data_IF_948668605408
#
_entry.id   IF_948668605408
#
_cell.length_a   1.000
_cell.length_b   1.000
_cell.length_c   1.000
_cell.angle_alpha   90.00
_cell.angle_beta   90.00
_cell.angle_gamma   90.00
#
_symmetry.space_group_name_H-M   'P 1'
#
loop_
_entity.id
_entity.type
_entity.pdbx_description
1 polymer ?
#
# COMPACT_ATOMS: atom_id res chain seq x y z
N UNK A 1 -8.44 -44.80 -45.07
CA UNK A 1 -8.89 -43.67 -44.02
C UNK A 1 -8.26 -42.25 -43.78
N UNK A 2 -8.87 -40.90 -44.86
CA UNK A 2 -10.14 -40.92 -44.87
C UNK A 2 -10.58 -40.00 -43.39
N UNK A 3 -10.58 -39.01 -42.52
CA UNK A 3 -11.12 -38.18 -43.09
C UNK A 3 -10.21 -36.95 -41.61
N UNK A 4 -9.60 -36.12 -42.22
CA UNK A 4 -10.99 -34.50 -42.03
C UNK A 4 -11.50 -34.30 -40.95
N UNK A 5 -10.82 -33.38 -39.79
CA UNK A 5 -11.43 -32.37 -39.29
C UNK A 5 -10.24 -31.38 -38.12
N UNK A 6 -9.95 -29.73 -38.80
CA UNK A 6 -10.93 -29.03 -38.19
C UNK A 6 -10.48 -27.71 -39.02
N UNK A 7 -12.15 -26.88 -39.34
CA UNK A 7 -12.43 -25.74 -39.88
C UNK A 7 -11.98 -24.54 -39.12
N UNK A 8 -11.38 -23.78 -39.42
CA UNK A 8 -11.83 -22.40 -39.52
C UNK A 8 -12.98 -21.57 -38.39
N UNK A 9 -12.49 -20.80 -37.53
CA UNK A 9 -13.39 -19.43 -36.81
C UNK A 9 -12.29 -18.44 -37.77
N UNK A 10 -12.64 -17.90 -38.57
CA UNK A 10 -11.97 -16.22 -38.82
C UNK A 10 -13.20 -15.15 -38.53
N UNK A 11 -12.75 -13.92 -38.40
CA UNK A 11 -13.56 -12.81 -38.76
C UNK A 11 -14.61 -12.17 -37.73
N UNK A 12 -13.51 -11.06 -37.56
CA UNK A 12 -14.65 -9.60 -37.19
C UNK A 12 -14.98 -9.03 -36.69
N UNK A 13 -14.54 -7.84 -35.66
CA UNK A 13 -15.32 -6.96 -35.13
C UNK A 13 -14.34 -5.66 -35.39
N UNK A 14 -15.59 -4.36 -36.19
CA UNK A 14 -14.64 -3.92 -37.00
C UNK A 14 -15.40 -2.33 -36.49
N UNK A 15 -14.33 -1.27 -36.91
CA UNK A 15 -14.91 -0.12 -37.07
C UNK A 15 -15.60 1.25 -35.91
N UNK A 16 -15.47 2.25 -35.80
CA UNK A 16 -16.07 4.03 -35.57
C UNK A 16 -16.77 4.08 -34.11
N UNK A 17 -16.08 4.97 -33.44
CA UNK A 17 -16.24 6.75 -34.36
C UNK A 17 -15.61 7.38 -33.49
N UNK A 18 -15.39 8.25 -34.51
CA UNK A 18 -14.75 10.01 -33.89
C UNK A 18 -15.68 10.66 -33.43
N UNK A 19 -15.74 11.20 -32.34
CA UNK A 19 -16.67 13.11 -31.58
C UNK A 19 -15.46 13.32 -31.38
N UNK A 20 -15.72 14.67 -32.96
CA UNK A 20 -14.81 15.97 -32.55
C UNK A 20 -16.34 17.21 -32.46
N UNK A 21 -16.54 17.84 -31.10
CA UNK A 21 -16.99 19.06 -31.04
C UNK A 21 -16.52 19.55 -29.77
N UNK A 22 -16.61 21.32 -29.63
CA UNK A 22 -16.32 22.17 -30.76
C UNK A 22 -15.52 23.11 -29.47
N UNK A 23 -15.52 24.42 -30.02
CA UNK A 23 -14.80 25.94 -29.60
C UNK A 23 -15.86 26.50 -28.78
N UNK A 24 -15.46 27.49 -28.07
CA UNK A 24 -17.31 28.58 -27.61
C UNK A 24 -16.59 29.32 -26.62
N UNK A 25 -15.98 30.40 -26.79
CA UNK A 25 -16.58 31.77 -26.06
C UNK A 25 -16.22 31.90 -24.61
N UNK A 26 -15.29 33.01 -24.12
CA UNK A 26 -15.12 34.16 -24.07
C UNK A 26 -16.25 35.03 -23.38
N UNK A 27 -15.80 35.76 -22.49
CA UNK A 27 -16.70 36.96 -21.73
C UNK A 27 -16.28 36.34 -20.19
N UNK A 28 -15.97 37.24 -19.34
CA UNK A 28 -15.97 38.39 -18.90
C UNK A 28 -14.74 38.74 -17.87
N UNK A 29 -14.23 39.89 -18.03
CA UNK A 29 -13.56 40.65 -16.89
C UNK A 29 -14.16 41.50 -15.74
N UNK A 30 -14.32 40.80 -14.73
CA UNK A 30 -14.67 41.73 -13.73
C UNK A 30 -13.83 41.95 -12.69
N UNK A 31 -13.52 43.90 -13.33
CA UNK A 31 -12.40 44.20 -12.46
C UNK A 31 -13.76 45.07 -11.11
N UNK A 32 -13.68 44.55 -9.94
CA UNK A 32 -14.04 45.02 -8.33
C UNK A 32 -13.60 44.40 -7.81
N UNK A 33 -12.92 44.94 -6.63
CA UNK A 33 -13.19 46.43 -6.32
C UNK A 33 -11.94 46.25 -5.05
N UNK A 34 -11.21 47.49 -5.00
CA UNK A 34 -10.01 47.65 -4.17
C UNK A 34 -10.75 47.79 -2.65
N UNK A 35 -11.21 46.86 -1.82
CA UNK A 35 -11.30 47.11 -0.05
C UNK A 35 -9.88 46.43 -0.20
N UNK A 36 -8.93 47.40 0.32
CA UNK A 36 -7.98 47.06 1.25
C UNK A 36 -8.76 46.84 2.58
N UNK A 37 -8.46 45.79 3.30
CA UNK A 37 -8.46 44.61 4.33
C UNK A 37 -6.72 43.95 4.79
N UNK A 38 -6.33 44.95 5.06
CA UNK A 38 -5.10 44.84 6.35
C UNK A 38 -5.39 43.77 6.94
N UNK A 39 -5.10 42.58 6.62
CA UNK A 39 -5.31 41.34 6.88
C UNK A 39 -3.80 41.04 7.62
N UNK A 40 -3.20 40.79 8.77
CA UNK A 40 -1.83 40.66 9.04
C UNK A 40 -1.61 39.29 8.40
N UNK A 41 -0.69 38.83 7.46
CA UNK A 41 -0.11 38.05 6.68
C UNK A 41 -0.34 36.60 7.28
N UNK A 42 -0.90 35.80 7.29
CA UNK A 42 -1.19 34.49 7.36
C UNK A 42 0.77 34.24 8.31
N UNK A 43 1.22 33.78 8.76
CA UNK A 43 2.32 33.69 8.86
C UNK A 43 2.60 32.47 8.46
N UNK A 44 3.67 31.57 7.34
CA UNK A 44 3.87 30.39 7.57
C UNK A 44 4.37 29.83 8.27
N UNK A 45 3.15 28.43 8.87
CA UNK A 45 3.38 28.06 10.08
C UNK A 45 4.61 26.71 9.50
N UNK A 46 5.50 27.47 9.90
CA UNK A 46 6.93 26.37 9.50
C UNK A 46 6.77 25.07 10.70
N UNK A 47 5.74 24.44 10.02
CA UNK A 47 5.76 23.08 10.26
C UNK A 47 6.60 22.37 10.65
N UNK A 48 7.06 22.50 12.16
CA UNK A 48 8.31 21.68 12.46
C UNK A 48 7.70 20.10 12.14
N UNK A 49 8.93 19.83 11.01
CA UNK A 49 9.40 18.70 10.92
C UNK A 49 8.85 17.64 11.77
N UNK A 50 7.94 17.00 12.18
CA UNK A 50 6.96 16.25 13.07
C UNK A 50 8.13 14.98 13.32
N UNK A 51 9.69 15.05 14.12
CA UNK A 51 10.10 14.04 14.15
C UNK A 51 8.93 13.06 14.44
N UNK A 52 9.83 11.40 13.78
CA UNK A 52 8.68 10.08 13.79
C UNK A 52 8.13 10.29 15.33
N UNK A 53 7.04 10.34 15.45
CA UNK A 53 6.63 9.84 16.89
C UNK A 53 7.67 8.77 18.43
N UNK A 54 7.73 9.75 19.46
CA UNK A 54 8.75 9.37 20.12
C UNK A 54 8.00 7.54 20.91
N UNK A 55 6.91 7.34 20.47
CA UNK A 55 6.45 6.01 20.41
C UNK A 55 6.96 4.88 19.49
N UNK A 56 7.36 4.98 18.16
CA UNK A 56 7.32 3.92 16.92
C UNK A 56 9.21 3.18 17.76
N UNK A 57 10.07 3.71 18.42
CA UNK A 57 11.35 3.40 18.59
C UNK A 57 11.10 2.41 19.62
N UNK A 58 9.84 2.72 20.36
CA UNK A 58 9.84 1.85 21.46
C UNK A 58 9.67 0.54 21.04
N UNK A 59 8.80 0.37 20.03
CA UNK A 59 8.24 -0.89 19.59
C UNK A 59 9.56 -1.60 18.46
N UNK A 60 10.60 -0.60 18.23
CA UNK A 60 11.86 -1.33 17.46
C UNK A 60 11.56 -0.83 15.94
N UNK A 61 10.67 0.13 15.98
CA UNK A 61 10.19 0.14 14.22
C UNK A 61 10.88 1.28 13.87
N UNK A 62 11.64 1.34 12.40
CA UNK A 62 12.58 2.57 12.10
C UNK A 62 12.20 2.99 11.12
N UNK A 63 12.33 3.80 10.54
CA UNK A 63 12.22 4.32 9.00
C UNK A 63 12.66 3.65 8.34
N UNK A 64 11.91 3.23 7.18
CA UNK A 64 12.17 2.40 5.68
C UNK A 64 13.66 2.79 5.53
N UNK A 65 14.15 1.17 5.08
CA UNK A 65 15.76 1.55 4.57
C UNK A 65 15.78 1.53 2.71
N UNK A 66 16.59 1.72 1.83
CA UNK A 66 16.33 2.04 0.40
C UNK A 66 15.95 0.78 -0.30
N UNK A 67 16.10 -0.14 0.34
CA UNK A 67 15.63 -1.42 -0.40
C UNK A 67 14.43 -2.02 -0.24
N UNK A 68 13.74 -1.17 1.31
CA UNK A 68 12.48 -1.56 1.34
C UNK A 68 11.76 -0.30 0.38
N UNK A 69 12.40 0.88 0.34
CA UNK A 69 11.87 1.83 -0.20
C UNK A 69 11.96 1.22 -1.95
N UNK A 70 12.71 0.38 -2.52
CA UNK A 70 12.85 0.29 -3.80
C UNK A 70 12.06 -0.94 -4.15
N UNK A 71 11.35 -1.74 -3.11
CA UNK A 71 10.70 -2.75 -3.63
C UNK A 71 8.84 -2.04 -4.13
N UNK A 72 8.73 -0.67 -3.00
CA UNK A 72 7.58 -0.36 -2.94
C UNK A 72 7.39 0.55 -3.58
N UNK A 73 8.79 1.28 -4.52
CA UNK A 73 8.42 2.11 -5.14
C UNK A 73 7.64 3.46 -4.99
N UNK A 74 6.47 3.69 -6.13
CA UNK A 74 5.53 4.91 -5.94
C UNK A 74 4.62 4.50 -4.35
N UNK A 75 4.82 2.80 -3.83
CA UNK A 75 3.67 2.94 -2.59
C UNK A 75 4.21 3.06 -1.39
N UNK A 76 4.32 4.48 -1.41
CA UNK A 76 4.74 5.26 -0.40
C UNK A 76 4.13 5.56 0.56
N UNK A 77 4.00 6.48 1.93
CA UNK A 77 2.72 6.89 3.09
C UNK A 77 2.05 7.58 2.29
N UNK A 78 0.69 7.41 2.30
CA UNK A 78 -0.29 8.64 1.87
C UNK A 78 -0.52 7.84 0.40
N UNK A 79 0.04 6.90 -0.70
CA UNK A 79 0.13 6.20 -1.41
C UNK A 79 -1.49 5.55 -1.60
N UNK A 80 -2.63 5.32 -2.32
CA UNK A 80 -4.06 4.70 -2.41
C UNK A 80 -3.46 3.62 -3.45
N UNK A 81 -3.91 2.65 -2.67
CA UNK A 81 -4.17 1.13 -3.00
C UNK A 81 -5.55 0.79 -2.68
N UNK A 82 -5.50 0.56 -4.64
CA UNK A 82 -7.23 0.55 -5.07
C UNK A 82 -7.99 1.91 -4.61
N UNK A 83 -9.37 2.04 -4.48
CA UNK A 83 -10.48 2.99 -4.47
C UNK A 83 -10.62 2.97 -2.65
N UNK A 84 -10.16 2.21 -1.75
CA UNK A 84 -10.48 1.85 -0.54
C UNK A 84 -9.53 1.61 0.63
N UNK A 85 -8.11 1.80 0.30
CA UNK A 85 -7.04 1.63 1.07
C UNK A 85 -5.94 2.57 0.48
N UNK A 86 -5.30 3.26 1.80
CA UNK A 86 -4.62 3.89 1.45
C UNK A 86 -2.85 3.40 2.46
N UNK A 87 -1.91 3.68 2.06
CA UNK A 87 -0.57 3.29 3.13
C UNK A 87 -0.70 4.34 4.28
N UNK A 88 -0.61 3.87 5.56
CA UNK A 88 -0.48 4.98 6.26
C UNK A 88 1.10 5.01 6.66
N UNK A 89 1.86 3.75 6.52
CA UNK A 89 3.09 3.82 7.42
C UNK A 89 3.78 2.61 6.90
N UNK A 90 5.51 2.70 6.57
CA UNK A 90 6.24 2.12 5.85
C UNK A 90 7.30 1.85 6.50
N UNK A 91 8.03 0.56 6.93
CA UNK A 91 8.89 1.05 8.17
C UNK A 91 10.04 -0.39 7.63
N UNK A 92 11.19 -0.27 7.91
CA UNK A 92 12.23 -0.83 7.53
C UNK A 92 12.12 -2.19 7.97
N UNK A 93 12.90 -3.27 7.81
CA UNK A 93 12.78 -4.64 8.36
C UNK A 93 12.99 -4.78 9.45
N UNK A 94 12.28 -5.32 10.19
CA UNK A 94 12.01 -5.55 11.55
C UNK A 94 12.04 -6.93 12.13
N UNK A 95 13.39 -7.82 12.25
CA UNK A 95 13.56 -9.20 12.57
C UNK A 95 13.06 -10.06 11.47
N UNK A 96 13.30 -9.35 10.08
CA UNK A 96 12.77 -10.34 9.32
C UNK A 96 11.67 -10.04 8.46
N UNK A 97 11.24 -9.14 8.56
CA UNK A 97 9.79 -8.93 8.18
C UNK A 97 9.64 -7.67 7.86
N UNK A 98 8.60 -7.05 6.92
CA UNK A 98 8.44 -5.35 6.82
C UNK A 98 7.31 -5.24 7.54
N UNK A 99 7.01 -4.48 8.40
CA UNK A 99 5.82 -3.78 9.10
C UNK A 99 5.26 -3.43 8.09
N UNK A 100 3.89 -2.79 7.83
CA UNK A 100 3.09 -1.83 7.36
C UNK A 100 2.15 -1.35 7.66
N UNK A 101 1.64 -0.24 8.20
CA UNK A 101 -0.17 -0.07 8.40
C UNK A 101 -0.70 0.44 7.12
N UNK A 102 -2.06 -0.25 6.94
CA UNK A 102 -3.01 0.72 6.19
C UNK A 102 -4.24 1.10 6.92
N UNK A 103 -4.57 1.97 6.20
CA UNK A 103 -5.83 2.76 6.34
C UNK A 103 -6.87 2.72 5.56
N UNK A 104 -8.26 2.41 5.93
CA UNK A 104 -9.46 1.86 5.09
C UNK A 104 -9.66 3.64 5.12
N UNK A 105 -10.83 3.70 3.66
CA UNK A 105 -11.14 5.33 3.72
C UNK A 105 -12.00 5.54 4.56
N UNK A 106 -12.64 4.92 5.75
CA UNK A 106 -12.60 5.31 6.80
C UNK A 106 -12.08 5.92 7.83
N UNK A 107 -10.99 5.51 7.77
CA UNK A 107 -9.91 6.35 9.12
C UNK A 107 -9.36 4.93 9.64
N UNK A 108 -9.89 4.23 9.57
CA UNK A 108 -9.87 2.62 10.48
C UNK A 108 -7.97 2.22 10.06
N UNK A 109 -7.55 2.07 10.85
CA UNK A 109 -5.80 1.34 10.64
C UNK A 109 -6.12 0.06 11.56
N UNK A 110 -5.07 -0.80 10.11
CA UNK A 110 -4.40 -2.19 10.82
C UNK A 110 -3.11 -2.76 10.50
N UNK A 111 -2.54 -3.24 10.80
CA UNK A 111 -1.16 -3.54 10.93
C UNK A 111 -1.08 -4.80 9.48
N UNK A 112 -0.11 -4.80 8.41
CA UNK A 112 0.71 -5.78 7.96
C UNK A 112 1.88 -6.37 8.16
N UNK A 113 2.28 -7.67 8.11
CA UNK A 113 3.60 -8.00 8.07
C UNK A 113 3.75 -8.50 7.00
N UNK A 114 5.05 -8.37 6.01
CA UNK A 114 5.59 -8.83 5.02
C UNK A 114 6.65 -9.69 5.26
N UNK A 115 6.38 -10.85 4.67
CA UNK A 115 7.48 -12.12 5.24
C UNK A 115 7.79 -12.45 3.56
N UNK A 116 9.34 -13.20 3.24
CA UNK A 116 9.26 -13.92 1.86
C UNK A 116 8.19 -15.30 2.70
N UNK A 117 7.97 -15.51 1.33
CA UNK A 117 7.20 -16.97 1.06
C UNK A 117 7.63 -18.63 1.88
N UNK A 118 7.01 -19.38 2.74
CA UNK A 118 7.55 -20.49 2.68
C UNK A 118 7.02 -21.27 3.54
N UNK A 119 7.13 -22.46 4.16
CA UNK A 119 6.46 -23.60 4.15
C UNK A 119 5.78 -23.34 5.98
N UNK A 120 5.73 -22.34 6.65
CA UNK A 120 4.95 -21.98 7.64
C UNK A 120 3.41 -21.80 7.72
N UNK A 121 2.56 -20.94 8.69
CA UNK A 121 1.50 -20.71 8.77
C UNK A 121 1.12 -19.98 7.38
N UNK A 122 -0.29 -20.41 6.57
CA UNK A 122 -0.56 -20.32 5.24
C UNK A 122 -0.73 -17.74 5.63
N UNK A 123 -0.02 -17.66 4.69
CA UNK A 123 -0.40 -16.05 4.41
C UNK A 123 -2.03 -15.92 4.13
N UNK A 124 -2.65 -14.52 4.49
CA UNK A 124 -3.51 -14.46 4.02
C UNK A 124 -3.62 -13.59 2.31
N UNK A 125 -2.48 -13.16 2.20
CA UNK A 125 -1.96 -12.51 0.56
C UNK A 125 -0.59 -13.39 0.24
N UNK A 126 -0.63 -13.73 -1.01
CA UNK A 126 0.90 -13.67 -1.80
C UNK A 126 1.41 -12.96 -2.77
N UNK A 127 2.42 -12.52 -2.82
CA UNK A 127 3.04 -11.69 -4.07
C UNK A 127 4.33 -12.21 -4.46
N UNK A 128 4.39 -12.78 -5.58
CA UNK A 128 5.70 -13.67 -5.62
C UNK A 128 6.26 -14.61 -4.76
N UNK A 129 7.09 -14.04 -4.38
CA UNK A 129 7.93 -14.71 -3.12
C UNK A 129 7.52 -13.99 -1.55
N UNK A 130 6.51 -13.22 -2.06
CA UNK A 130 6.40 -12.77 -0.43
C UNK A 130 5.15 -13.03 -0.21
N UNK A 131 4.66 -13.35 1.30
CA UNK A 131 4.10 -13.92 2.08
C UNK A 131 3.25 -12.56 2.85
N UNK A 132 2.27 -12.44 3.50
CA UNK A 132 1.28 -11.14 4.09
C UNK A 132 0.33 -11.82 4.77
N UNK A 133 0.60 -10.97 6.37
CA UNK A 133 0.18 -11.55 7.30
C UNK A 133 -0.64 -10.08 8.05
N UNK A 134 -2.01 -10.17 8.01
CA UNK A 134 -2.85 -9.16 8.67
C UNK A 134 -2.13 -9.74 10.66
N UNK A 135 -1.67 -8.22 10.95
CA UNK A 135 -1.19 -8.33 12.66
C UNK A 135 -2.47 -7.73 13.04
N UNK A 136 -3.45 -8.78 13.13
CA UNK A 136 -4.76 -8.31 14.64
C UNK A 136 -4.53 -8.70 15.88
N UNK A 137 -4.18 -7.55 16.84
CA UNK A 137 -3.97 -7.94 18.17
C UNK A 137 -4.32 -9.22 19.32
N UNK A 138 -4.86 -10.41 18.41
CA UNK A 138 -5.76 -11.18 19.01
C UNK A 138 -4.64 -12.38 19.29
N UNK A 139 -5.16 -13.62 19.99
CA UNK A 139 -4.48 -14.71 19.89
C UNK A 139 -5.06 -15.75 18.61
N UNK A 140 -5.70 -15.25 17.55
CA UNK A 140 -6.26 -15.84 16.85
C UNK A 140 -8.07 -16.10 17.18
N UNK A 141 -8.74 -15.11 18.24
CA UNK A 141 -10.07 -15.86 18.80
C UNK A 141 -11.00 -14.38 17.78
N UNK A 142 -10.00 -13.38 17.85
CA UNK A 142 -11.28 -11.85 16.87
C UNK A 142 -10.77 -12.05 15.69
N UNK A 143 -12.68 -12.15 15.02
CA UNK A 143 -12.88 -12.05 13.84
C UNK A 143 -12.16 -10.77 12.97
N UNK A 144 -11.00 -11.16 12.04
CA UNK A 144 -10.55 -10.09 11.30
C UNK A 144 -11.33 -9.19 10.48
N UNK A 145 -11.60 -7.97 9.88
CA UNK A 145 -13.09 -7.18 9.73
C UNK A 145 -12.40 -7.54 8.35
N UNK A 146 -13.50 -7.86 7.50
CA UNK A 146 -13.29 -7.84 6.15
C UNK A 146 -12.21 -7.07 5.10
N UNK A 147 -12.51 -5.50 5.50
CA UNK A 147 -11.86 -4.37 4.82
C UNK A 147 -10.60 -4.79 5.10
N UNK A 148 -10.12 -4.94 6.22
CA UNK A 148 -8.59 -5.26 6.25
C UNK A 148 -8.43 -6.72 5.66
N UNK A 149 -9.01 -7.76 5.66
CA UNK A 149 -8.23 -8.38 4.84
C UNK A 149 -8.23 -8.49 3.16
N UNK A 150 -9.61 -7.83 2.63
CA UNK A 150 -9.05 -7.20 1.29
C UNK A 150 -8.38 -6.21 1.10
N UNK A 151 -8.11 -5.19 2.14
CA UNK A 151 -6.76 -4.41 2.03
C UNK A 151 -5.03 -5.03 1.88
N UNK A 152 -5.23 -6.22 3.01
CA UNK A 152 -4.10 -7.36 2.89
C UNK A 152 -4.19 -7.81 1.57
N UNK A 153 -4.75 -8.15 0.48
CA UNK A 153 -4.82 -8.69 -0.63
C UNK A 153 -5.01 -7.58 -2.08
N UNK A 154 -5.38 -6.54 -1.74
CA UNK A 154 -5.19 -5.51 -2.40
C UNK A 154 -3.49 -4.89 -2.88
N UNK A 155 -3.21 -4.91 -1.11
CA UNK A 155 -1.72 -4.47 -0.67
C UNK A 155 -0.77 -5.57 -1.78
N UNK A 156 -0.88 -7.16 -1.62
CA UNK A 156 -0.20 -8.09 -2.04
C UNK A 156 -0.15 -7.69 -3.93
N UNK A 157 -1.77 -7.37 -4.43
CA UNK A 157 -1.62 -7.40 -6.01
C UNK A 157 -0.52 -6.01 -6.09
N UNK A 158 -0.74 -4.95 -5.44
CA UNK A 158 -0.28 -4.10 -5.44
C UNK A 158 1.70 -4.09 -5.92
N UNK A 159 2.07 -4.93 -5.23
CA UNK A 159 3.50 -5.53 -4.91
C UNK A 159 3.89 -6.52 -5.98
N UNK A 160 2.55 -7.74 -6.27
CA UNK A 160 3.11 -8.44 -7.54
C UNK A 160 3.57 -7.48 -8.58
N UNK A 161 3.11 -6.30 -9.34
CA UNK A 161 2.97 -5.69 -9.79
C UNK A 161 4.67 -4.78 -9.94
N UNK A 162 4.86 -4.79 -8.47
CA UNK A 162 6.42 -4.08 -8.74
C UNK A 162 7.38 -5.32 -8.74
N UNK A 163 7.00 -6.22 -8.40
CA UNK A 163 8.10 -7.31 -8.71
C UNK A 163 8.08 -7.91 -10.13
N UNK A 164 7.04 -8.10 -10.97
CA UNK A 164 6.61 -8.28 -12.26
C UNK A 164 7.72 -7.16 -12.99
N UNK A 165 7.54 -5.97 -12.59
CA UNK A 165 8.68 -4.51 -13.15
C UNK A 165 9.96 -5.23 -12.85
N UNK A 166 10.71 -6.11 -11.76
CA UNK A 166 11.54 -6.48 -11.30
C UNK A 166 12.06 -5.47 -10.00
N UNK A 167 11.59 -5.01 -9.53
CA UNK A 167 11.92 -4.30 -8.31
C UNK A 167 12.62 -5.96 -7.41
N UNK A 168 13.69 -5.46 -6.49
CA UNK A 168 14.16 -6.61 -5.95
C UNK A 168 13.69 -6.91 -4.43
N UNK A 169 13.87 -8.01 -3.93
CA UNK A 169 13.82 -7.82 -2.51
C UNK A 169 14.41 -7.73 -1.53
N UNK A 170 14.31 -7.28 -0.31
CA UNK A 170 14.93 -6.90 0.66
C UNK A 170 15.72 -8.14 1.21
N UNK A 171 17.28 -8.03 1.21
CA UNK A 171 18.17 -9.25 1.30
C UNK A 171 17.96 -9.64 3.47
N UNK A 172 17.12 -8.83 3.85
CA UNK A 172 17.21 -9.17 5.25
C UNK A 172 15.91 -9.70 5.51
N UNK A 173 15.13 -9.71 4.72
CA UNK A 173 13.86 -10.56 4.44
C UNK A 173 14.15 -12.20 5.12
N UNK A 174 13.49 -12.60 5.93
CA UNK A 174 12.98 -13.45 6.28
C UNK A 174 11.83 -14.57 6.27
N UNK A 175 11.28 -15.99 6.41
CA UNK A 175 10.19 -16.65 6.31
C UNK A 175 9.37 -15.88 8.12
N UNK A 176 8.20 -16.35 8.25
CA UNK A 176 7.60 -16.32 9.42
C UNK A 176 8.32 -17.16 10.66
N UNK A 177 8.76 -18.72 10.31
CA UNK A 177 8.76 -19.62 10.96
C UNK A 177 10.38 -19.27 11.59
N UNK A 178 11.17 -18.76 10.20
CA UNK A 178 12.66 -18.24 10.68
C UNK A 178 12.53 -17.42 11.86
N UNK A 179 11.85 -16.00 11.44
CA UNK A 179 11.33 -14.95 12.83
C UNK A 179 11.19 -15.62 14.15
N UNK A 180 9.83 -16.66 14.48
CA UNK A 180 9.23 -17.20 15.36
C UNK A 180 11.11 -18.15 16.06
N UNK A 181 11.75 -18.54 15.21
CA UNK A 181 13.00 -19.53 15.95
C UNK A 181 13.61 -18.44 16.52
N UNK A 182 14.20 -17.46 15.45
CA UNK A 182 15.17 -16.33 15.77
C UNK A 182 15.41 -15.47 16.97
N UNK A 183 13.66 -15.19 17.45
CA UNK A 183 12.90 -13.97 18.21
C UNK A 183 11.50 -15.13 18.70
N UNK A 184 11.76 -16.37 20.13
CA UNK A 184 11.02 -17.04 20.30
C UNK A 184 10.49 -15.77 21.15
N UNK A 185 10.41 -14.92 21.82
CA UNK A 185 9.84 -14.34 22.83
C UNK A 185 9.88 -12.92 21.93
N UNK A 186 9.69 -12.66 21.07
CA UNK A 186 9.63 -11.35 20.46
C UNK A 186 7.94 -10.79 20.56
N UNK A 187 7.96 -9.59 21.37
CA UNK A 187 6.77 -9.12 20.67
C UNK A 187 6.86 -7.90 19.46
N UNK A 188 6.32 -8.32 18.68
CA UNK A 188 6.34 -7.66 17.06
C UNK A 188 5.02 -6.59 17.32
N UNK A 189 4.52 -6.71 17.89
CA UNK A 189 3.42 -5.32 17.98
C UNK A 189 3.56 -4.48 16.72
N UNK A 190 2.96 -4.03 15.72
CA UNK A 190 2.70 -2.53 14.92
C UNK A 190 1.49 -1.56 15.78
N UNK A 191 1.97 -0.60 16.69
CA UNK A 191 1.23 0.45 16.98
C UNK A 191 0.45 1.15 16.05
N UNK A 192 -0.83 0.45 15.83
CA UNK A 192 -1.93 0.88 14.66
C UNK A 192 -2.56 2.36 16.02
N UNK A 193 -2.54 3.40 16.29
CA UNK A 193 -2.90 4.41 17.20
C UNK A 193 -4.80 4.42 16.72
N UNK A 194 -5.84 4.88 17.37
CA UNK A 194 -6.80 4.57 17.30
C UNK A 194 -6.67 5.90 16.53
N UNK A 195 -8.00 6.53 15.63
CA UNK A 195 -8.42 7.32 15.19
C UNK A 195 -8.87 8.14 16.09
#
# INVERSE_FOLDING_TARGET
MSTSDEKQFGRRGALVGIGVAAAGIAGALSTEDLAAQDRPAPQPSTSTPMGPPDGLSAHGLSAPTDDVVALFGALGPGAAIGSHWRLDALYAVRAGGIPVILETRGGQRFGVEIFRAGDGPAPLATAGDLALFLVNRGDGAQVSDEAAGLGVIALAHALEARLTEGAALPGSLTTLDARRRSHPTGVFHIPVARA
#
